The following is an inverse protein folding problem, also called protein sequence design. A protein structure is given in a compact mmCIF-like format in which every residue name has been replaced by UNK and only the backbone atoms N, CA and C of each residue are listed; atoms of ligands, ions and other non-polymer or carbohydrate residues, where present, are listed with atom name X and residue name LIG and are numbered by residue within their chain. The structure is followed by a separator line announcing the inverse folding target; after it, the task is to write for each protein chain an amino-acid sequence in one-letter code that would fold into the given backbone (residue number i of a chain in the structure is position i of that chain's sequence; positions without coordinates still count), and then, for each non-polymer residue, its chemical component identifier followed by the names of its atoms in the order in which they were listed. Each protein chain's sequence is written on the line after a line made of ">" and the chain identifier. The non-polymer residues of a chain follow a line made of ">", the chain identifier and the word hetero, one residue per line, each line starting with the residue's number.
data_IF_797410217411
#
_entry.id   IF_797410217411
#
_cell.length_a   1.000
_cell.length_b   1.000
_cell.length_c   1.000
_cell.angle_alpha   90.00
_cell.angle_beta   90.00
_cell.angle_gamma   90.00
#
_symmetry.space_group_name_H-M   'P 1'
#
loop_
_entity.id
_entity.type
_entity.pdbx_description
1 polymer ?
#
# COMPACT_ATOMS: atom_id res chain seq x y z
N UNK A 1 71.27 51.45 4.92
CA UNK A 1 70.35 50.42 3.82
C UNK A 1 71.09 50.01 2.46
N UNK A 2 71.01 48.46 2.88
CA UNK A 2 70.55 47.53 1.84
C UNK A 2 71.30 46.15 2.34
N UNK A 3 70.13 45.45 2.08
CA UNK A 3 69.94 43.71 2.63
C UNK A 3 70.45 42.71 2.07
N UNK A 4 70.81 41.26 2.48
CA UNK A 4 70.05 40.25 2.32
C UNK A 4 70.92 39.54 1.05
N UNK A 5 71.50 38.38 1.19
CA UNK A 5 70.79 36.87 2.57
C UNK A 5 71.60 35.66 1.75
N UNK A 6 71.93 34.96 2.65
CA UNK A 6 72.46 33.55 2.81
C UNK A 6 71.35 32.49 2.71
N UNK A 7 71.24 31.48 2.20
CA UNK A 7 70.13 30.65 2.31
C UNK A 7 70.74 29.23 1.37
N UNK A 8 70.94 28.25 2.60
CA UNK A 8 71.24 27.18 2.23
C UNK A 8 70.14 26.15 1.51
N UNK A 9 70.74 24.73 0.76
CA UNK A 9 69.42 24.09 -0.07
C UNK A 9 68.70 23.17 1.22
N UNK A 10 67.75 22.53 0.85
CA UNK A 10 66.92 21.42 1.59
C UNK A 10 67.41 19.98 0.90
N UNK A 11 67.42 19.00 1.42
CA UNK A 11 67.67 17.48 1.01
C UNK A 11 66.33 16.80 0.84
N UNK A 12 66.10 16.82 -0.23
CA UNK A 12 64.69 15.90 -0.28
C UNK A 12 64.44 14.66 0.30
N UNK A 13 63.68 14.20 1.52
CA UNK A 13 62.96 12.82 1.73
C UNK A 13 61.31 12.14 1.17
N UNK A 14 61.29 11.07 0.04
CA UNK A 14 60.77 10.84 0.09
C UNK A 14 60.73 10.00 0.39
N UNK A 15 59.26 9.71 1.34
CA UNK A 15 58.48 8.23 1.40
C UNK A 15 57.50 7.89 0.58
N UNK A 16 57.39 6.91 0.40
CA UNK A 16 56.48 6.05 -0.50
C UNK A 16 55.31 5.52 0.37
N UNK A 17 54.83 5.31 0.84
CA UNK A 17 53.07 4.48 1.62
C UNK A 17 52.59 4.02 0.14
N UNK A 18 52.68 2.48 0.18
CA UNK A 18 51.60 2.07 -0.39
C UNK A 18 50.44 0.85 0.49
N UNK A 19 49.45 1.72 -0.38
CA UNK A 19 48.11 1.79 0.35
C UNK A 19 47.70 0.24 -0.60
N UNK A 20 47.42 -0.48 0.39
CA UNK A 20 46.82 -2.07 -0.18
C UNK A 20 45.52 -1.89 0.21
N UNK A 21 44.57 -1.45 -1.29
CA UNK A 21 43.31 -1.39 -1.22
C UNK A 21 42.71 -2.80 -1.38
N UNK A 22 42.17 -3.09 -0.06
CA UNK A 22 41.22 -4.72 0.34
C UNK A 22 39.98 -4.36 -0.69
N UNK A 23 39.69 -5.11 -2.19
CA UNK A 23 38.71 -5.15 -2.32
C UNK A 23 37.69 -6.04 -1.45
N UNK A 24 36.75 -5.24 -0.72
CA UNK A 24 35.50 -6.19 -0.73
C UNK A 24 34.72 -6.16 -1.21
N UNK A 25 34.79 -7.68 -1.95
CA UNK A 25 32.99 -7.86 -2.62
C UNK A 25 32.31 -7.85 -1.75
N UNK A 26 31.53 -6.89 -2.16
CA UNK A 26 29.90 -6.81 -2.07
C UNK A 26 29.12 -7.72 -2.41
N UNK A 27 28.61 -8.03 -1.45
CA UNK A 27 27.43 -9.21 -1.23
C UNK A 27 26.29 -8.07 -1.93
N UNK A 28 26.00 -8.26 -2.55
CA UNK A 28 25.09 -7.69 -3.35
C UNK A 28 23.50 -7.32 -2.37
N UNK A 29 23.51 -6.56 -1.90
CA UNK A 29 22.44 -6.04 -0.73
C UNK A 29 21.24 -5.73 -1.19
N UNK A 30 21.12 -5.75 -2.55
CA UNK A 30 20.24 -5.54 -3.74
C UNK A 30 18.44 -6.23 -3.40
N UNK A 31 18.47 -7.39 -2.60
CA UNK A 31 17.49 -8.52 -2.84
C UNK A 31 16.57 -8.01 -1.04
N UNK A 32 17.40 -7.30 -0.08
CA UNK A 32 16.64 -7.33 1.37
C UNK A 32 15.46 -6.68 1.40
N UNK A 33 15.05 -5.74 -0.01
CA UNK A 33 13.67 -4.80 0.89
C UNK A 33 13.05 -5.04 -0.70
N UNK A 34 12.12 -5.62 -0.65
CA UNK A 34 10.98 -5.74 -2.07
C UNK A 34 10.91 -4.07 -2.10
N UNK A 35 10.36 -3.64 -3.09
CA UNK A 35 9.74 -2.18 -2.85
C UNK A 35 8.66 -2.28 -4.14
N UNK A 36 8.55 -0.76 -4.29
CA UNK A 36 7.07 -0.89 -5.21
C UNK A 36 7.19 -0.79 -6.35
N UNK A 37 8.69 -0.60 -6.82
CA UNK A 37 9.35 0.11 -8.15
C UNK A 37 7.98 -1.34 -9.18
N UNK A 38 7.75 -1.04 -9.98
CA UNK A 38 7.68 -1.45 -11.63
C UNK A 38 6.25 -2.56 -11.13
N UNK A 39 5.10 -1.98 -10.06
CA UNK A 39 4.00 -2.26 -9.84
C UNK A 39 2.91 -1.45 -10.57
N UNK A 40 3.29 -0.62 -11.31
CA UNK A 40 2.02 0.23 -11.80
C UNK A 40 1.19 -0.11 -12.56
N UNK A 41 1.39 -1.02 -13.32
CA UNK A 41 0.28 -2.14 -14.37
C UNK A 41 -0.27 -3.01 -13.27
N UNK A 42 0.32 -3.48 -12.29
CA UNK A 42 -0.79 -4.38 -11.38
C UNK A 42 -1.67 -3.53 -10.26
N UNK A 43 -1.69 -2.42 -10.25
CA UNK A 43 -2.25 -1.54 -9.37
C UNK A 43 -3.13 -0.86 -10.59
N UNK A 44 -3.03 -0.53 -11.50
CA UNK A 44 -4.14 -0.68 -13.04
C UNK A 44 -5.29 -1.82 -13.15
N UNK A 45 -4.46 -2.76 -13.05
CA UNK A 45 -5.36 -4.32 -13.37
C UNK A 45 -6.04 -4.31 -11.81
N UNK A 46 -5.51 -3.94 -10.74
CA UNK A 46 -6.07 -4.50 -9.61
C UNK A 46 -7.37 -3.14 -9.26
N UNK A 47 -7.67 -1.94 -9.35
CA UNK A 47 -8.43 -0.98 -9.92
C UNK A 47 -9.40 -1.24 -10.41
N UNK A 48 -9.26 -2.11 -11.81
CA UNK A 48 -9.66 -2.11 -12.79
C UNK A 48 -10.72 -3.61 -12.52
N UNK A 49 -10.60 -4.19 -11.05
CA UNK A 49 -11.51 -5.37 -10.88
C UNK A 49 -13.09 -5.25 -10.69
N UNK A 50 -13.44 -5.37 -11.24
CA UNK A 50 -15.53 -5.29 -11.33
C UNK A 50 -15.71 -5.16 -9.95
N UNK A 51 -15.50 -6.42 -9.09
CA UNK A 51 -16.01 -6.12 -7.29
C UNK A 51 -15.98 -5.00 -6.56
N UNK A 52 -14.86 -3.84 -7.29
CA UNK A 52 -14.82 -2.60 -6.07
C UNK A 52 -15.55 -1.64 -6.85
N UNK A 53 -16.78 -2.27 -8.17
CA UNK A 53 -18.02 -1.27 -8.58
C UNK A 53 -19.50 -2.46 -8.14
N UNK A 54 -19.14 -3.68 -7.52
CA UNK A 54 -20.05 -4.06 -7.29
C UNK A 54 -20.86 -3.71 -5.46
N UNK A 55 -21.97 -3.33 -5.72
CA UNK A 55 -22.73 -2.83 -4.62
C UNK A 55 -23.83 -3.02 -4.15
N UNK A 56 -24.67 -2.63 -3.18
CA UNK A 56 -26.52 -3.24 -3.56
C UNK A 56 -27.00 -1.71 -4.01
N UNK A 57 -28.14 -2.02 -4.19
CA UNK A 57 -28.90 -0.59 -5.18
C UNK A 57 -28.81 -0.02 -3.92
N UNK A 58 -29.32 1.42 -4.50
CA UNK A 58 -29.07 2.28 -3.42
C UNK A 58 -27.68 2.90 -3.02
N UNK A 59 -26.62 2.05 -3.20
CA UNK A 59 -25.32 2.55 -2.52
C UNK A 59 -24.58 3.35 -3.45
N UNK A 60 -24.03 4.23 -3.12
CA UNK A 60 -23.70 5.50 -3.78
C UNK A 60 -21.94 5.51 -3.57
N UNK A 61 -21.50 5.95 -4.56
CA UNK A 61 -20.05 6.30 -4.23
C UNK A 61 -19.87 7.44 -2.80
N UNK A 62 -19.02 7.40 -2.37
CA UNK A 62 -18.91 8.26 -0.74
C UNK A 62 -18.72 9.71 -1.49
N UNK A 63 -19.40 10.88 -0.66
CA UNK A 63 -18.55 11.99 -1.06
C UNK A 63 -16.67 12.16 -0.72
N UNK A 64 -16.51 12.56 -1.76
CA UNK A 64 -14.85 13.08 -1.17
C UNK A 64 -14.08 11.23 -1.76
N UNK A 65 -14.33 10.25 -2.11
CA UNK A 65 -13.97 9.21 -2.65
C UNK A 65 -14.85 8.99 -3.88
N UNK A 66 -14.88 10.00 -4.50
CA UNK A 66 -14.83 9.72 -6.10
C UNK A 66 -14.50 8.77 -6.89
N UNK A 67 -12.68 8.90 -6.85
CA UNK A 67 -11.48 8.17 -7.19
C UNK A 67 -11.50 6.82 -6.73
N UNK A 68 -11.28 5.26 -7.52
CA UNK A 68 -10.33 4.20 -6.84
C UNK A 68 -9.70 4.70 -6.00
N UNK A 69 -9.26 4.79 -4.84
CA UNK A 69 -7.95 5.09 -4.26
C UNK A 69 -6.98 3.21 -4.34
N UNK A 70 -5.74 3.74 -4.81
CA UNK A 70 -5.28 2.80 -5.25
C UNK A 70 -3.53 2.92 -5.66
N UNK A 71 -2.55 1.64 -4.92
CA UNK A 71 -1.70 2.13 -4.82
C UNK A 71 -0.78 1.04 -4.61
N UNK A 72 0.27 1.08 -3.77
CA UNK A 72 1.36 -0.23 -3.64
C UNK A 72 1.88 0.59 -2.02
N UNK A 73 2.41 -0.47 -0.87
CA UNK A 73 2.72 -0.42 0.31
C UNK A 73 3.59 -1.53 0.27
N UNK A 74 4.63 -1.06 0.53
CA UNK A 74 5.64 -1.85 1.09
C UNK A 74 6.34 -1.46 2.77
N UNK A 75 5.64 -2.44 3.38
CA UNK A 75 6.30 -2.57 5.15
C UNK A 75 7.00 -3.66 5.19
N UNK A 76 8.25 -2.88 6.03
CA UNK A 76 9.18 -4.65 6.51
C UNK A 76 9.18 -5.78 5.33
N UNK A 77 9.47 -5.35 4.52
CA UNK A 77 9.72 -6.68 3.58
C UNK A 77 8.70 -6.67 2.54
N UNK A 78 7.50 -6.85 3.17
CA UNK A 78 6.22 -7.31 2.45
C UNK A 78 5.60 -5.95 1.37
N UNK A 79 5.81 -6.46 -0.28
CA UNK A 79 4.89 -5.66 -1.35
C UNK A 79 3.31 -6.66 -1.49
N UNK A 80 2.72 -5.20 -1.08
CA UNK A 80 1.60 -5.36 -1.71
C UNK A 80 0.77 -4.06 -2.72
N UNK A 81 0.10 -4.77 -3.89
CA UNK A 81 -0.49 -3.49 -4.09
C UNK A 81 -2.39 -3.25 -3.30
N UNK A 82 -2.53 -2.39 -3.72
CA UNK A 82 -4.37 -2.26 -2.95
C UNK A 82 -4.77 -1.32 -4.20
N UNK A 83 -6.22 -1.97 -4.30
CA UNK A 83 -7.77 -1.05 -4.21
C UNK A 83 -8.74 -0.89 -3.87
N UNK A 84 -9.16 0.07 -3.47
CA UNK A 84 -10.22 0.60 -2.55
C UNK A 84 -11.60 1.62 -2.79
N UNK A 85 -12.67 1.16 -2.76
CA UNK A 85 -13.80 1.68 -3.20
C UNK A 85 -14.78 1.99 -1.89
N UNK A 86 -14.94 3.27 -1.69
CA UNK A 86 -15.88 3.52 -0.49
C UNK A 86 -17.60 4.05 -0.78
N UNK A 87 -18.54 3.44 -0.12
CA UNK A 87 -19.46 3.86 -0.45
C UNK A 87 -20.51 4.50 0.83
N UNK A 88 -21.58 5.17 0.30
CA UNK A 88 -22.63 5.44 1.08
C UNK A 88 -23.91 4.40 0.71
N UNK A 89 -24.45 4.19 2.07
CA UNK A 89 -25.45 3.27 1.80
C UNK A 89 -27.04 3.46 2.60
N UNK A 90 -27.84 3.77 2.40
CA UNK A 90 -28.99 4.17 3.49
C UNK A 90 -29.51 2.95 4.18
N UNK A 91 -29.13 1.71 3.51
CA UNK A 91 -29.69 0.50 4.13
C UNK A 91 -28.84 -0.05 5.17
N UNK A 92 -29.07 -1.64 5.39
CA UNK A 92 -28.12 -2.14 6.37
C UNK A 92 -26.94 -2.69 6.56
N UNK A 93 -26.31 -2.95 6.89
CA UNK A 93 -25.01 -4.18 7.35
C UNK A 93 -25.36 -5.88 6.85
N UNK A 94 -26.69 -5.95 7.20
CA UNK A 94 -26.76 -7.35 6.69
C UNK A 94 -27.14 -7.55 5.05
N UNK A 95 -27.69 -5.88 4.53
CA UNK A 95 -27.89 -5.91 3.08
C UNK A 95 -26.56 -5.83 2.31
N UNK A 96 -26.01 -5.29 2.89
CA UNK A 96 -24.12 -5.19 2.11
C UNK A 96 -23.23 -6.51 2.32
N UNK A 97 -23.40 -7.18 3.59
CA UNK A 97 -23.31 -8.67 4.04
C UNK A 97 -23.57 -9.70 2.60
N UNK A 98 -25.12 -9.72 2.97
CA UNK A 98 -25.65 -10.97 1.78
C UNK A 98 -25.47 -10.27 0.16
N UNK A 99 -25.28 -8.78 0.13
CA UNK A 99 -24.62 -8.72 -1.32
C UNK A 99 -23.43 -9.04 -1.68
N UNK A 100 -22.36 -8.66 -0.70
CA UNK A 100 -20.95 -8.96 -1.02
C UNK A 100 -20.90 -10.62 -1.13
N UNK A 101 -21.06 -11.56 -0.22
CA UNK A 101 -21.33 -12.99 -0.28
C UNK A 101 -21.78 -13.24 -1.41
N UNK A 102 -22.59 -12.74 -2.28
CA UNK A 102 -23.45 -13.25 -3.85
C UNK A 102 -22.37 -12.72 -4.56
N UNK A 103 -21.96 -11.58 -4.36
CA UNK A 103 -21.03 -11.07 -5.43
C UNK A 103 -19.47 -11.94 -5.43
N UNK A 104 -19.32 -11.72 -4.46
CA UNK A 104 -17.49 -12.83 -3.95
C UNK A 104 -18.07 -14.27 -5.19
N UNK A 105 -18.81 -14.80 -4.55
CA UNK A 105 -19.13 -16.09 -5.31
C UNK A 105 -19.24 -15.90 -6.69
N UNK A 106 -19.64 -15.10 -7.22
CA UNK A 106 -20.18 -14.78 -8.57
C UNK A 106 -18.98 -14.66 -9.30
N UNK A 107 -18.28 -13.42 -8.96
CA UNK A 107 -16.59 -13.68 -8.90
C UNK A 107 -15.65 -14.69 -9.16
N UNK A 108 -16.21 -15.88 -8.54
CA UNK A 108 -15.10 -16.66 -8.23
C UNK A 108 -13.82 -16.85 -7.06
N UNK A 109 -14.74 -15.47 -6.08
CA UNK A 109 -14.23 -15.52 -4.34
C UNK A 109 -14.59 -16.44 -3.67
N UNK A 110 -13.83 -16.74 -2.53
CA UNK A 110 -14.16 -18.20 -2.02
C UNK A 110 -13.68 -16.99 -0.05
N UNK A 111 -15.13 -17.57 0.39
CA UNK A 111 -14.87 -17.20 1.80
C UNK A 111 -13.14 -17.41 2.69
N UNK A 112 -12.37 -16.78 2.95
CA UNK A 112 -11.16 -16.98 3.60
C UNK A 112 -11.55 -17.73 5.32
N UNK A 113 -10.46 -19.07 5.16
CA UNK A 113 -10.53 -19.58 6.21
C UNK A 113 -9.69 -19.33 7.36
N UNK A 114 -9.16 -18.12 7.48
CA UNK A 114 -8.74 -17.75 8.68
C UNK A 114 -9.80 -16.40 9.46
N UNK A 115 -10.50 -15.89 8.26
CA UNK A 115 -11.68 -14.95 8.69
C UNK A 115 -12.20 -15.11 9.70
N UNK A 116 -12.79 -14.28 10.63
CA UNK A 116 -13.47 -14.31 11.53
C UNK A 116 -15.10 -14.86 10.85
N UNK A 117 -16.00 -15.28 11.96
CA UNK A 117 -17.50 -15.35 11.24
C UNK A 117 -18.00 -14.37 10.79
N UNK A 118 -18.16 -13.59 11.27
CA UNK A 118 -18.66 -12.07 10.86
C UNK A 118 -18.22 -11.32 9.94
N UNK A 119 -16.76 -11.49 9.32
CA UNK A 119 -15.89 -10.83 8.70
C UNK A 119 -16.52 -11.07 7.33
N UNK A 120 -16.36 -10.22 6.50
CA UNK A 120 -16.77 -10.36 5.06
C UNK A 120 -14.88 -9.97 4.47
N UNK A 121 -14.81 -11.24 4.37
CA UNK A 121 -13.25 -11.70 4.15
C UNK A 121 -13.81 -12.53 2.99
N UNK A 122 -12.88 -12.14 1.69
CA UNK A 122 -12.64 -13.42 0.87
C UNK A 122 -11.47 -13.62 -0.56
N UNK A 123 -10.67 -14.62 -0.75
CA UNK A 123 -9.71 -14.91 -1.18
C UNK A 123 -9.48 -15.37 -2.73
N UNK A 124 -8.93 -14.83 -3.64
CA UNK A 124 -8.90 -15.66 -5.24
C UNK A 124 -7.23 -15.41 -5.17
N UNK A 125 -6.69 -16.49 -5.83
CA UNK A 125 -5.19 -16.86 -5.87
C UNK A 125 -4.36 -15.94 -4.89
N UNK A 126 -3.85 -15.24 -5.29
CA UNK A 126 -2.91 -14.14 -3.88
C UNK A 126 -3.76 -12.66 -4.10
N UNK A 127 -5.05 -12.95 -4.09
CA UNK A 127 -5.69 -11.34 -3.91
C UNK A 127 -6.48 -12.01 -2.28
N UNK A 128 -7.12 -10.90 -1.88
CA UNK A 128 -7.62 -11.00 -1.01
C UNK A 128 -8.60 -9.91 -0.56
N UNK A 129 -9.96 -10.08 -0.71
CA UNK A 129 -11.23 -9.00 -0.97
C UNK A 129 -11.76 -8.72 0.52
N UNK A 130 -11.60 -7.48 1.56
CA UNK A 130 -12.54 -7.12 2.46
C UNK A 130 -13.45 -6.59 2.57
N UNK A 131 -14.56 -6.48 3.20
CA UNK A 131 -15.46 -5.17 2.95
C UNK A 131 -15.80 -5.06 4.51
N UNK A 132 -15.49 -3.19 4.74
CA UNK A 132 -15.40 -2.65 6.38
C UNK A 132 -16.14 -2.07 6.38
N UNK A 133 -17.01 -2.46 7.27
CA UNK A 133 -18.20 -0.49 7.78
C UNK A 133 -17.62 0.25 8.58
N UNK A 134 -17.66 1.11 8.13
CA UNK A 134 -17.08 2.96 8.63
C UNK A 134 -17.89 3.12 9.50
N UNK A 135 -17.11 3.77 11.40
CA UNK A 135 -18.03 4.29 12.39
C UNK A 135 -17.28 5.40 12.51
N UNK A 136 -17.47 6.17 13.13
CA UNK A 136 -16.92 7.25 13.07
C UNK A 136 -15.65 7.56 13.71
N UNK A 137 -15.22 6.59 14.69
CA UNK A 137 -13.77 6.12 15.11
C UNK A 137 -12.89 5.61 13.97
N UNK A 138 -13.35 5.06 13.31
CA UNK A 138 -12.28 4.79 12.36
C UNK A 138 -12.17 5.72 11.03
N UNK A 139 -13.26 6.45 10.86
CA UNK A 139 -12.86 7.78 9.90
C UNK A 139 -12.39 8.54 10.77
N UNK A 140 -12.12 8.92 11.90
CA UNK A 140 -11.23 9.81 13.07
C UNK A 140 -9.82 9.30 12.78
N UNK A 141 -9.77 8.01 12.30
CA UNK A 141 -8.11 7.37 12.70
C UNK A 141 -7.44 7.46 11.35
N UNK A 142 -8.57 7.30 10.19
CA UNK A 142 -7.95 7.34 8.46
C UNK A 142 -7.76 9.14 8.65
N UNK A 143 -8.23 9.68 9.35
CA UNK A 143 -8.19 11.09 8.89
C UNK A 143 -9.09 12.01 8.20
N UNK A 144 -9.85 11.04 7.59
CA UNK A 144 -11.45 11.40 7.27
C UNK A 144 -12.08 12.38 8.03
N UNK A 145 -12.20 12.42 9.56
CA UNK A 145 -13.15 13.56 10.48
C UNK A 145 -14.61 13.14 10.07
N UNK A 146 -14.97 14.03 10.42
CA UNK A 146 -16.79 14.01 10.01
C UNK A 146 -17.64 13.58 8.76
N UNK A 147 -17.50 12.57 8.48
CA UNK A 147 -18.58 11.76 7.20
C UNK A 147 -20.16 11.78 7.10
N UNK A 148 -20.83 13.18 7.15
CA UNK A 148 -22.06 12.53 7.70
C UNK A 148 -22.61 11.62 6.66
N UNK A 149 -22.79 11.26 5.29
CA UNK A 149 -23.12 10.43 4.73
C UNK A 149 -22.83 8.99 4.73
N UNK A 150 -21.34 9.24 5.49
CA UNK A 150 -20.73 7.54 5.92
C UNK A 150 -21.47 7.22 7.21
N UNK A 151 -21.61 8.22 8.10
CA UNK A 151 -22.24 8.14 9.28
C UNK A 151 -24.17 7.76 9.44
N UNK A 152 -24.54 8.45 8.28
CA UNK A 152 -26.07 7.81 8.11
C UNK A 152 -26.32 6.77 7.27
N UNK A 153 -26.64 5.51 8.30
CA UNK A 153 -26.66 4.04 7.63
C UNK A 153 -25.42 3.55 7.58
N UNK A 154 -25.27 2.33 6.69
CA UNK A 154 -23.99 1.74 6.39
C UNK A 154 -22.89 1.92 5.45
N UNK A 155 -22.32 2.93 6.07
CA UNK A 155 -20.81 3.40 5.36
C UNK A 155 -19.92 2.22 5.38
N UNK A 156 -19.36 2.01 4.30
CA UNK A 156 -18.13 0.78 3.99
C UNK A 156 -17.72 1.11 2.99
N UNK A 157 -15.87 0.62 3.29
CA UNK A 157 -15.46 0.44 2.06
C UNK A 157 -15.53 -1.10 1.53
N UNK A 158 -14.87 -1.31 0.26
CA UNK A 158 -14.33 -2.23 -0.67
C UNK A 158 -12.77 -2.50 -0.47
N UNK A 159 -11.91 -3.37 -0.04
CA UNK A 159 -10.94 -2.90 0.00
C UNK A 159 -10.21 -4.73 -0.60
N UNK A 160 -9.43 -4.45 -1.84
CA UNK A 160 -8.79 -5.65 -2.50
C UNK A 160 -7.13 -5.48 -2.34
N UNK A 161 -6.59 -6.57 -1.57
CA UNK A 161 -4.86 -6.57 -1.61
C UNK A 161 -4.74 -7.70 -2.36
N UNK A 162 -3.32 -7.54 -3.12
CA UNK A 162 -3.02 -8.67 -3.90
C UNK A 162 -1.11 -8.55 -3.63
N UNK A 163 -0.69 -9.44 -3.52
CA UNK A 163 0.31 -10.35 -2.77
C UNK A 163 1.27 -10.59 -3.93
N UNK A 164 2.14 -10.11 -3.68
CA UNK A 164 3.27 -10.82 -4.60
C UNK A 164 4.26 -12.16 -4.67
#
# INVERSE_FOLDING_TARGET
>A
MSLRTTRTRPVSLLLATLLVTSALTGCTLTDLAQDCEGTDARVEELAALRILDSRPDEATVARGFEEVDAGCWSDSGEVAVYAERTYAFPGTRADVAAHYRTAARQDGWSPDPDAAPDDLSFVKKTMNVRIVFLTAERLAEEGHGSRPDLSAGAGYSIHVDSYA
#
